data_IF_542618704009
#
_entry.id   IF_542618704009
#
_cell.length_a   1.000
_cell.length_b   1.000
_cell.length_c   1.000
_cell.angle_alpha   90.00
_cell.angle_beta   90.00
_cell.angle_gamma   90.00
#
_symmetry.space_group_name_H-M   'P 1'
#
loop_
_entity.id
_entity.type
_entity.pdbx_description
1 polymer ?
#
# COMPACT_ATOMS: atom_id res chain seq x y z
N UNK A 1 37.10 19.22 5.06
CA UNK A 1 36.90 20.06 3.80
C UNK A 1 36.02 19.01 2.86
N UNK A 2 34.93 18.35 2.85
CA UNK A 2 34.62 17.17 2.51
C UNK A 2 33.96 17.79 1.24
N UNK A 3 33.71 17.79 -0.31
CA UNK A 3 33.33 18.05 -0.98
C UNK A 3 31.97 17.65 -1.32
N UNK A 4 30.82 18.36 -1.02
CA UNK A 4 29.47 17.75 -1.38
C UNK A 4 29.61 17.42 -2.35
N UNK A 5 28.96 16.71 -2.84
CA UNK A 5 28.10 15.88 -3.99
C UNK A 5 26.90 16.87 -4.67
N UNK A 6 26.89 17.68 -5.48
CA UNK A 6 25.88 18.32 -6.39
C UNK A 6 24.11 17.22 -6.62
N UNK A 7 23.35 17.42 -6.08
CA UNK A 7 21.85 17.49 -7.01
C UNK A 7 21.22 16.14 -6.62
N UNK A 8 21.58 15.65 -5.52
CA UNK A 8 20.05 14.54 -4.86
C UNK A 8 19.14 15.25 -4.80
N UNK A 9 18.10 16.21 -5.42
CA UNK A 9 16.37 16.54 -4.52
C UNK A 9 16.27 14.83 -3.85
N UNK A 10 16.00 14.81 -2.86
CA UNK A 10 15.56 13.51 -1.87
C UNK A 10 13.98 13.92 -2.07
N UNK A 11 13.57 13.00 -3.49
CA UNK A 11 12.46 12.21 -3.57
C UNK A 11 11.55 12.14 -2.16
N UNK A 12 11.69 12.20 -1.56
CA UNK A 12 11.09 12.34 0.54
C UNK A 12 10.59 13.44 0.53
N UNK A 13 11.69 14.49 0.30
CA UNK A 13 11.01 15.78 0.87
C UNK A 13 10.49 16.48 0.43
N UNK A 14 10.02 15.94 -1.45
CA UNK A 14 9.13 16.41 -1.93
C UNK A 14 7.71 16.11 -1.70
N UNK A 15 7.00 14.89 -0.96
CA UNK A 15 6.12 14.56 -0.40
C UNK A 15 5.75 15.06 0.63
N UNK A 16 6.32 16.34 1.46
CA UNK A 16 5.65 16.28 2.99
C UNK A 16 5.74 15.53 3.83
N UNK A 17 6.89 14.61 4.02
CA UNK A 17 6.64 13.62 4.82
C UNK A 17 7.50 13.65 6.06
N UNK A 18 6.93 14.06 7.40
CA UNK A 18 7.67 14.05 8.44
C UNK A 18 9.22 13.21 7.90
N UNK A 19 10.11 14.24 8.46
CA UNK A 19 11.63 14.12 8.56
C UNK A 19 12.67 13.58 9.75
N UNK A 20 11.69 13.07 10.63
CA UNK A 20 12.70 12.71 11.73
C UNK A 20 13.52 10.86 10.98
N UNK A 21 14.84 11.11 11.46
CA UNK A 21 15.76 10.00 10.65
C UNK A 21 14.91 8.52 10.90
N UNK A 22 14.86 7.85 9.46
CA UNK A 22 13.97 6.88 9.29
C UNK A 22 14.66 5.84 10.37
N UNK A 23 14.33 5.13 11.21
CA UNK A 23 14.91 3.68 11.99
C UNK A 23 15.25 2.87 11.18
N UNK A 24 16.51 2.26 11.78
CA UNK A 24 16.79 1.33 10.31
C UNK A 24 15.72 -0.32 10.55
N UNK A 25 15.65 -0.79 9.68
CA UNK A 25 14.45 -2.02 9.33
C UNK A 25 13.97 -2.85 10.13
N UNK A 26 14.47 -2.72 11.45
CA UNK A 26 13.95 -2.99 12.18
C UNK A 26 12.94 -2.96 12.97
N UNK A 27 12.75 -1.07 12.82
CA UNK A 27 11.31 -0.96 13.33
C UNK A 27 10.10 -1.21 12.58
N UNK A 28 10.46 -1.29 11.17
CA UNK A 28 9.17 -1.77 10.31
C UNK A 28 8.44 -2.67 10.91
N UNK A 29 9.19 -3.65 11.55
CA UNK A 29 8.48 -5.04 12.25
C UNK A 29 7.47 -4.45 13.57
N UNK A 30 7.55 -3.12 14.05
CA UNK A 30 6.90 -2.74 15.11
C UNK A 30 5.56 -2.24 14.52
N UNK A 31 5.71 -1.82 13.41
CA UNK A 31 4.66 -1.10 12.36
C UNK A 31 3.84 -2.10 12.13
N UNK A 32 4.47 -3.53 11.59
CA UNK A 32 4.02 -4.03 11.05
C UNK A 32 2.78 -5.18 12.54
N UNK A 33 3.46 -5.26 13.44
CA UNK A 33 2.57 -5.93 14.42
C UNK A 33 1.69 -5.04 15.01
N UNK A 34 1.95 -3.66 15.20
CA UNK A 34 0.44 -2.90 15.37
C UNK A 34 -0.59 -3.07 14.32
N UNK A 35 -0.19 -2.45 12.99
CA UNK A 35 -1.09 -2.83 12.05
C UNK A 35 -2.00 -3.70 12.28
N UNK A 36 -1.24 -5.50 12.27
CA UNK A 36 -1.90 -6.45 11.68
C UNK A 36 -2.51 -6.34 13.22
N UNK A 37 -1.96 -6.62 14.29
CA UNK A 37 -3.06 -6.51 15.26
C UNK A 37 -3.82 -5.68 16.17
N UNK A 38 -3.52 -4.37 15.65
CA UNK A 38 -4.64 -3.04 16.19
C UNK A 38 -6.09 -3.65 15.73
N UNK A 39 -6.99 -3.57 17.05
CA UNK A 39 -8.21 -4.15 17.03
C UNK A 39 -9.12 -2.77 16.58
N UNK A 40 -10.90 -3.23 15.96
CA UNK A 40 -11.54 -2.55 15.23
C UNK A 40 -11.84 -1.75 16.27
N UNK A 41 -12.06 -1.86 17.51
CA UNK A 41 -12.18 -0.72 18.15
C UNK A 41 -11.19 0.68 18.37
N UNK A 42 -9.82 0.38 18.17
CA UNK A 42 -8.90 1.17 18.33
C UNK A 42 -8.40 1.28 16.59
N UNK A 43 -9.53 1.38 15.49
CA UNK A 43 -9.00 1.71 14.49
C UNK A 43 -8.87 3.11 13.75
N UNK A 44 -9.55 4.18 14.99
CA UNK A 44 -9.84 5.72 14.33
C UNK A 44 -9.66 6.46 15.51
N UNK A 45 -8.64 5.61 16.14
CA UNK A 45 -7.79 6.22 17.82
C UNK A 45 -6.58 7.72 16.81
N UNK A 46 -6.70 8.54 17.77
CA UNK A 46 -5.35 9.37 17.44
C UNK A 46 -4.13 8.46 16.86
N UNK A 47 -3.67 7.67 18.10
CA UNK A 47 -2.41 6.48 17.54
C UNK A 47 -2.26 5.98 16.24
N UNK A 48 -3.23 5.11 15.93
CA UNK A 48 -3.69 4.33 14.57
C UNK A 48 -2.98 5.82 13.78
N UNK A 49 -4.00 6.80 13.69
CA UNK A 49 -3.48 7.56 13.08
C UNK A 49 -1.83 8.21 12.39
N UNK A 50 -1.19 8.23 14.13
CA UNK A 50 0.00 8.59 14.22
C UNK A 50 0.72 7.72 13.45
N UNK A 51 0.18 5.90 13.49
CA UNK A 51 1.32 5.19 13.04
C UNK A 51 1.08 4.77 11.70
N UNK A 52 0.15 5.35 11.09
CA UNK A 52 -0.50 4.97 9.80
C UNK A 52 0.78 6.45 8.90
N UNK A 53 0.43 7.63 9.13
CA UNK A 53 0.96 8.74 8.89
C UNK A 53 2.81 8.52 9.03
N UNK A 54 2.96 7.70 10.26
CA UNK A 54 4.45 7.53 10.29
C UNK A 54 5.17 6.60 9.45
N UNK A 55 4.54 5.38 9.03
CA UNK A 55 4.60 4.39 8.15
C UNK A 55 4.07 4.84 6.69
N UNK A 56 3.78 5.51 6.12
CA UNK A 56 3.84 5.99 5.04
C UNK A 56 5.02 7.20 4.86
N UNK A 57 5.41 7.85 5.88
CA UNK A 57 6.54 8.39 6.15
C UNK A 57 8.03 7.71 5.95
N UNK A 58 7.98 7.27 6.61
CA UNK A 58 9.48 6.35 6.98
C UNK A 58 9.49 5.26 5.98
N UNK A 59 8.78 4.39 5.90
CA UNK A 59 8.65 3.07 5.08
C UNK A 59 7.69 3.04 3.97
N UNK A 60 7.77 4.41 2.86
CA UNK A 60 7.27 4.87 1.65
C UNK A 60 7.98 3.77 0.50
N UNK A 61 8.88 3.31 0.75
CA UNK A 61 9.55 1.63 -0.35
C UNK A 61 9.27 0.36 0.38
N UNK A 62 8.68 0.78 1.16
CA UNK A 62 8.33 -1.00 1.86
C UNK A 62 6.75 -1.68 1.75
N UNK A 63 6.86 -2.64 0.69
CA UNK A 63 5.52 -3.28 0.36
C UNK A 63 4.70 -3.87 1.62
N UNK A 64 5.13 -4.20 2.39
CA UNK A 64 4.43 -5.15 3.74
C UNK A 64 3.87 -3.87 4.59
N UNK A 65 4.31 -3.08 5.37
CA UNK A 65 4.02 -1.85 5.33
C UNK A 65 3.04 -1.49 5.03
N UNK A 66 3.15 -1.28 3.78
CA UNK A 66 2.17 -0.27 3.15
C UNK A 66 0.45 -1.23 2.76
N UNK A 67 1.11 -2.34 2.38
CA UNK A 67 -0.18 -2.83 2.46
C UNK A 67 -1.04 -3.60 3.51
N UNK A 68 -0.10 -3.55 5.08
CA UNK A 68 -0.64 -3.19 6.31
C UNK A 68 -1.20 -1.71 6.30
N UNK A 69 -1.05 -1.04 6.22
CA UNK A 69 -2.05 0.44 5.95
C UNK A 69 -2.90 0.52 5.27
N UNK A 70 -3.06 -0.27 4.14
CA UNK A 70 -4.13 -0.11 3.07
C UNK A 70 -5.30 -1.42 3.80
N UNK A 71 -4.42 -2.14 4.19
CA UNK A 71 -5.62 -3.23 5.27
C UNK A 71 -6.29 -2.19 6.23
N UNK A 72 -5.39 -1.48 7.29
CA UNK A 72 -5.98 -0.70 8.74
C UNK A 72 -7.16 -0.15 7.35
N UNK A 73 -6.48 1.01 6.77
CA UNK A 73 -7.77 1.90 5.96
C UNK A 73 -8.84 1.19 5.40
N UNK A 74 -8.91 0.28 4.84
CA UNK A 74 -10.03 -0.76 4.61
C UNK A 74 -10.89 -0.74 5.68
N UNK A 75 -10.12 -2.04 6.63
CA UNK A 75 -10.94 -1.87 7.76
C UNK A 75 -11.95 -1.23 8.25
N UNK A 76 -10.92 0.44 8.70
CA UNK A 76 -12.27 1.72 9.18
C UNK A 76 -12.89 2.51 8.17
N UNK A 77 -13.19 2.15 7.02
CA UNK A 77 -13.80 2.23 5.86
C UNK A 77 -13.28 3.46 5.30
N UNK A 78 -12.08 4.10 5.49
CA UNK A 78 -11.45 5.01 5.00
C UNK A 78 -10.80 4.35 3.09
N UNK A 79 -11.73 4.50 2.00
CA UNK A 79 -11.37 4.25 1.11
C UNK A 79 -10.10 4.87 0.19
N UNK A 80 -10.59 6.14 0.49
CA UNK A 80 -9.53 7.41 -0.32
C UNK A 80 -8.33 7.06 0.41
N UNK A 81 -7.94 6.56 1.87
CA UNK A 81 -6.49 5.83 2.40
C UNK A 81 -6.25 4.88 1.73
N UNK A 82 -7.03 3.89 1.66
CA UNK A 82 -6.77 2.64 1.46
C UNK A 82 -6.54 2.60 -0.22
N UNK A 83 -6.83 3.46 -0.80
CA UNK A 83 -6.64 3.23 -2.34
C UNK A 83 -5.25 4.30 -2.74
N UNK A 84 -4.99 5.10 -1.99
CA UNK A 84 -3.58 5.84 -2.10
C UNK A 84 -2.87 4.94 -1.20
N UNK A 85 -2.20 3.83 -0.29
CA UNK A 85 -1.67 2.62 0.06
C UNK A 85 -1.77 2.18 -1.05
N UNK A 86 -2.71 1.37 -1.76
CA UNK A 86 -2.84 0.50 -2.76
C UNK A 86 -2.30 0.69 -3.78
N UNK A 87 -2.46 1.98 -4.56
CA UNK A 87 -1.60 2.76 -4.79
C UNK A 87 -0.10 2.64 -5.60
N UNK A 88 0.19 3.09 -4.32
CA UNK A 88 1.77 2.88 -4.04
C UNK A 88 2.67 1.66 -3.96
N UNK A 89 1.79 0.67 -3.60
CA UNK A 89 1.87 -0.97 -3.28
C UNK A 89 2.07 -1.51 -4.70
N UNK A 90 1.38 -1.00 -5.58
CA UNK A 90 1.09 -1.29 -7.28
C UNK A 90 2.11 -0.42 -7.33
N UNK A 91 2.43 0.62 -7.48
CA UNK A 91 3.86 1.27 -8.17
C UNK A 91 5.13 0.70 -7.55
N UNK A 92 5.20 -0.21 -6.36
CA UNK A 92 6.01 -0.74 -6.27
C UNK A 92 6.08 -1.95 -6.47
N UNK A 93 5.34 -2.64 -6.94
CA UNK A 93 5.09 -3.90 -7.88
C UNK A 93 5.65 -4.08 -8.75
N UNK A 94 5.27 -3.02 -9.36
CA UNK A 94 5.94 -2.44 -11.10
C UNK A 94 7.09 -2.01 -11.60
N UNK A 95 7.97 -1.39 -10.34
CA UNK A 95 8.76 -0.36 -10.21
C UNK A 95 9.99 -1.29 -9.85
N UNK A 96 9.95 -2.68 -8.99
CA UNK A 96 10.91 -3.24 -8.35
C UNK A 96 11.57 -2.27 -7.18
N UNK A 97 10.92 -0.93 -7.23
CA UNK A 97 11.81 0.08 -6.46
C UNK A 97 11.59 -0.21 -4.88
N UNK A 98 11.80 -1.40 -4.28
CA UNK A 98 11.71 -1.70 -2.88
C UNK A 98 12.95 -2.62 -3.03
N UNK A 99 13.74 -3.37 -1.16
CA UNK A 99 14.37 -4.03 -1.14
C UNK A 99 13.60 -5.39 -0.53
N UNK A 100 14.37 -5.99 -1.73
CA UNK A 100 13.61 -7.50 -1.52
C UNK A 100 14.39 -8.73 -0.84
N UNK A 101 14.93 -8.04 0.44
CA UNK A 101 15.96 -9.09 1.32
C UNK A 101 15.24 -8.78 2.19
N UNK A 102 14.49 -7.78 2.36
CA UNK A 102 13.81 -7.09 3.73
C UNK A 102 12.30 -7.52 4.20
N UNK A 103 12.23 -8.89 3.96
CA UNK A 103 10.93 -9.69 4.02
C UNK A 103 9.48 -9.02 3.24
N UNK A 104 9.33 -8.68 2.37
CA UNK A 104 8.31 -8.51 1.69
C UNK A 104 8.18 -9.88 0.71
N UNK A 105 6.91 -10.89 1.41
CA UNK A 105 6.14 -12.00 0.93
C UNK A 105 6.10 -11.76 -0.34
N UNK A 106 6.27 -12.25 -1.86
CA UNK A 106 5.62 -11.83 -3.31
C UNK A 106 4.15 -12.06 -2.74
N UNK A 107 3.72 -12.61 -2.32
CA UNK A 107 2.29 -12.86 -2.69
C UNK A 107 1.37 -11.62 -2.00
N UNK A 108 2.22 -10.76 -1.62
CA UNK A 108 1.68 -9.46 -1.32
C UNK A 108 1.29 -7.99 -1.88
N UNK A 109 2.63 -8.47 -3.41
CA UNK A 109 2.20 -7.98 -4.40
C UNK A 109 1.46 -8.51 -5.43
N UNK A 110 0.81 -10.36 -5.33
CA UNK A 110 -0.23 -10.78 -6.68
C UNK A 110 -1.54 -10.48 -6.16
N UNK A 111 -2.07 -11.81 -5.50
CA UNK A 111 -3.69 -11.39 -5.96
C UNK A 111 -4.72 -10.95 -5.29
N UNK A 112 -4.07 -10.93 -4.08
CA UNK A 112 -4.44 -10.00 -2.83
C UNK A 112 -4.75 -8.53 -3.04
N UNK A 113 -3.16 -7.40 -3.60
CA UNK A 113 -3.18 -6.49 -3.82
C UNK A 113 -4.77 -6.16 -4.67
N UNK A 114 -4.16 -6.93 -6.03
CA UNK A 114 -5.07 -6.48 -6.92
C UNK A 114 -6.66 -7.00 -6.88
N UNK A 115 -7.18 -7.53 -5.88
CA UNK A 115 -8.60 -7.67 -5.59
C UNK A 115 -8.85 -6.62 -5.00
N UNK A 116 -7.82 -6.39 -3.66
CA UNK A 116 -8.22 -4.81 -3.24
C UNK A 116 -8.55 -3.67 -3.99
N UNK A 117 -7.60 -3.39 -4.58
CA UNK A 117 -7.13 -2.25 -5.43
C UNK A 117 -8.45 -2.42 -6.45
N UNK A 118 -9.00 -3.54 -7.25
CA UNK A 118 -10.57 -3.93 -7.82
C UNK A 118 -11.00 -3.38 -6.94
N UNK A 119 -11.58 -3.34 -5.90
CA UNK A 119 -12.82 -3.71 -5.07
C UNK A 119 -12.88 -2.33 -4.44
N UNK A 120 -11.72 -1.69 -3.99
CA UNK A 120 -11.76 -0.07 -3.76
C UNK A 120 -11.53 1.20 -4.64
N UNK A 121 -11.34 0.27 -5.83
CA UNK A 121 -11.03 1.43 -6.84
C UNK A 121 -12.74 1.28 -7.30
N UNK A 122 -13.71 0.23 -7.47
CA UNK A 122 -14.69 -0.03 -8.01
C UNK A 122 -15.99 1.29 -7.05
N UNK A 123 -15.75 0.98 -5.53
CA UNK A 123 -16.11 1.18 -4.76
C UNK A 123 -15.66 3.05 -4.75
N UNK A 124 -15.00 3.24 -4.95
CA UNK A 124 -14.75 5.09 -5.28
C UNK A 124 -15.38 5.46 -6.62
N UNK A 125 -15.80 4.54 -7.47
CA UNK A 125 -15.90 5.22 -9.23
C UNK A 125 -14.59 5.14 -9.99
N UNK A 126 -13.47 4.45 -9.42
CA UNK A 126 -12.55 4.56 -10.62
C UNK A 126 -12.02 3.47 -10.89
N UNK A 127 -13.25 3.42 -12.36
CA UNK A 127 -13.38 2.00 -12.60
C UNK A 127 -12.23 1.55 -13.78
N UNK A 128 -11.51 2.71 -14.82
CA UNK A 128 -10.69 2.20 -15.15
C UNK A 128 -9.69 1.13 -14.78
N UNK A 129 -9.13 1.93 -13.05
CA UNK A 129 -8.19 1.20 -12.55
C UNK A 129 -9.06 -0.26 -12.06
N UNK A 130 -10.61 -0.16 -11.48
CA UNK A 130 -11.01 -1.57 -11.29
C UNK A 130 -10.48 -2.75 -12.04
N UNK A 131 -11.07 -2.12 -13.40
CA UNK A 131 -10.95 -3.14 -14.70
C UNK A 131 -9.87 -3.36 -14.93
N UNK A 132 -8.87 -2.66 -15.19
CA UNK A 132 -6.90 -2.91 -14.90
C UNK A 132 -6.69 -4.18 -14.00
N UNK A 133 -7.36 -3.58 -12.81
CA UNK A 133 -6.90 -4.67 -11.68
C UNK A 133 -7.13 -6.24 -11.25
N UNK A 134 -8.44 -6.02 -11.54
CA UNK A 134 -9.49 -7.39 -11.91
C UNK A 134 -9.00 -8.20 -13.21
N UNK A 135 -8.40 -7.42 -14.25
CA UNK A 135 -7.67 -8.23 -15.64
C UNK A 135 -6.08 -8.74 -15.00
N UNK A 136 -5.56 -7.80 -14.14
CA UNK A 136 -4.27 -8.60 -13.49
C UNK A 136 -4.43 -9.53 -12.72
N UNK A 137 -5.59 -9.36 -11.80
CA UNK A 137 -6.14 -10.82 -10.79
C UNK A 137 -6.20 -11.75 -11.70
N UNK A 138 -7.17 -11.66 -12.57
CA UNK A 138 -7.10 -13.03 -13.28
C UNK A 138 -6.61 -13.49 -14.65
N UNK A 139 -5.02 -12.24 -14.68
CA UNK A 139 -3.94 -13.00 -14.95
C UNK A 139 -3.02 -13.89 -13.97
N UNK A 140 -3.11 -13.47 -13.08
CA UNK A 140 -2.64 -14.34 -12.08
C UNK A 140 -3.51 -15.89 -11.73
N UNK A 141 -4.32 -15.54 -11.43
CA UNK A 141 -5.69 -16.55 -10.92
C UNK A 141 -7.02 -16.22 -12.10
N UNK A 142 -6.54 -17.27 -13.60
CA UNK A 142 -7.64 -17.47 -14.60
C UNK A 142 -8.94 -17.20 -14.00
N UNK A 143 -9.22 -18.05 -13.07
CA UNK A 143 -10.47 -18.62 -12.48
C UNK A 143 -11.13 -17.96 -11.50
N UNK A 144 -10.97 -16.88 -11.02
CA UNK A 144 -10.95 -16.36 -10.01
C UNK A 144 -12.64 -15.05 -10.38
N UNK A 145 -13.48 -16.46 -9.33
CA UNK A 145 -14.85 -15.63 -9.49
C UNK A 145 -15.32 -14.16 -9.18
N UNK A 146 -14.86 -13.86 -8.20
CA UNK A 146 -14.79 -12.25 -7.82
C UNK A 146 -14.42 -10.97 -9.34
N UNK A 147 -13.73 -11.99 -9.67
CA UNK A 147 -12.99 -10.58 -10.46
C UNK A 147 -14.11 -10.92 -11.73
N UNK A 148 -14.03 -12.05 -11.95
CA UNK A 148 -15.27 -12.48 -13.19
C UNK A 148 -16.44 -11.73 -13.42
N UNK A 149 -17.22 -11.72 -11.97
CA UNK A 149 -18.13 -10.85 -11.91
C UNK A 149 -18.31 -9.57 -11.74
N UNK A 150 -16.90 -8.96 -10.74
CA UNK A 150 -17.11 -7.50 -11.08
C UNK A 150 -16.63 -7.27 -12.20
N UNK A 151 -15.45 -7.55 -13.17
CA UNK A 151 -15.38 -7.29 -14.78
C UNK A 151 -17.06 -7.20 -15.39
N UNK A 152 -17.52 -8.08 -15.13
CA UNK A 152 -19.28 -8.38 -16.05
C UNK A 152 -19.85 -7.11 -15.53
N UNK A 153 -20.29 -6.92 -14.38
CA UNK A 153 -20.37 -5.57 -13.62
C UNK A 153 -20.38 -4.15 -14.24
N UNK A 154 -19.28 -4.18 -14.49
CA UNK A 154 -18.06 -2.68 -15.02
C UNK A 154 -18.46 -2.83 -16.55
N UNK A 155 -18.38 -4.03 -17.36
CA UNK A 155 -18.73 -3.95 -18.69
C UNK A 155 -20.04 -3.74 -18.96
N UNK A 156 -21.07 -4.07 -18.08
CA UNK A 156 -22.62 -3.49 -18.72
C UNK A 156 -23.07 -2.23 -18.89
#
# INVERSE_FOLDING_TARGET
MVVGEPGRVDRRVARGIDLDDPPDNTVSLFFCNYLAGLADSDLRSAEADAVIRLARGWFALHPTVLSLVAQTEIRRGNLVGAYAALRDVEQLAESGAYDRTTSTNPILLGEGLYLNLGIVAHQLGKLDVAKRSYRKLLQIHPDHPVAEQNLRLLGS
#
